data_IF_166362230188
#
_entry.id   IF_166362230188
#
_cell.length_a   1.000
_cell.length_b   1.000
_cell.length_c   1.000
_cell.angle_alpha   90.00
_cell.angle_beta   90.00
_cell.angle_gamma   90.00
#
_symmetry.space_group_name_H-M   'P 1'
#
loop_
_entity.id
_entity.type
_entity.pdbx_description
1 polymer ?
#
# COMPACT_ATOMS: atom_id res chain seq x y z
N UNK A 1 17.72 -26.86 15.38
CA UNK A 1 16.35 -26.46 15.95
C UNK A 1 16.74 -25.61 16.29
N UNK A 2 16.03 -24.42 15.08
CA UNK A 2 16.05 -22.89 15.28
C UNK A 2 15.11 -22.33 16.88
N UNK A 3 16.07 -22.03 17.49
CA UNK A 3 15.83 -21.42 18.72
C UNK A 3 15.26 -19.96 18.97
N UNK A 4 14.15 -19.13 19.07
CA UNK A 4 14.85 -17.92 19.58
C UNK A 4 14.57 -16.63 18.71
N UNK A 5 14.29 -15.76 19.19
CA UNK A 5 15.02 -14.22 18.35
C UNK A 5 16.39 -14.25 17.97
N UNK A 6 17.26 -15.05 19.51
CA UNK A 6 18.34 -14.73 19.99
C UNK A 6 19.68 -15.84 18.98
N UNK A 7 18.98 -16.17 18.26
CA UNK A 7 19.59 -17.34 17.06
C UNK A 7 19.31 -17.14 15.99
N UNK A 8 18.70 -16.12 15.49
CA UNK A 8 18.32 -15.61 14.20
C UNK A 8 18.68 -14.28 14.39
N UNK A 9 19.49 -13.43 14.53
CA UNK A 9 20.21 -11.96 14.37
C UNK A 9 19.90 -11.88 13.13
N UNK A 10 19.29 -11.86 12.14
CA UNK A 10 19.50 -11.47 10.94
C UNK A 10 17.81 -11.29 10.41
N UNK A 11 16.99 -12.13 11.56
CA UNK A 11 15.41 -12.17 11.08
C UNK A 11 15.14 -12.98 9.97
N UNK A 12 16.20 -14.27 9.44
CA UNK A 12 15.59 -14.52 7.87
C UNK A 12 14.89 -15.81 8.13
N UNK A 13 14.46 -16.05 9.54
CA UNK A 13 13.36 -17.09 9.52
C UNK A 13 11.94 -16.93 10.38
N UNK A 14 12.15 -15.50 10.66
CA UNK A 14 10.81 -14.95 10.89
C UNK A 14 9.77 -14.92 10.00
N UNK A 15 8.77 -15.54 11.05
CA UNK A 15 7.52 -16.34 10.35
C UNK A 15 7.70 -17.53 9.06
N UNK A 16 8.36 -18.35 9.47
CA UNK A 16 8.71 -19.52 8.86
C UNK A 16 7.44 -20.60 9.18
N UNK A 17 6.86 -20.64 7.62
CA UNK A 17 5.90 -21.53 7.69
C UNK A 17 5.26 -22.87 6.83
N UNK A 18 6.33 -22.70 6.03
CA UNK A 18 7.32 -24.11 5.40
C UNK A 18 8.29 -24.47 5.29
N UNK A 19 8.81 -26.18 5.15
CA UNK A 19 9.72 -26.47 4.81
C UNK A 19 10.42 -27.84 3.56
N UNK A 20 10.67 -27.37 2.92
CA UNK A 20 10.85 -28.70 2.18
C UNK A 20 12.84 -29.29 2.39
N UNK A 21 13.30 -29.95 2.55
CA UNK A 21 14.52 -30.86 2.73
C UNK A 21 14.79 -31.08 1.26
N UNK A 22 16.02 -30.92 0.93
CA UNK A 22 15.98 -31.71 -0.28
C UNK A 22 17.61 -32.95 0.27
N UNK A 23 18.03 -34.35 -1.20
CA UNK A 23 18.49 -35.32 -0.70
C UNK A 23 20.06 -34.55 -0.45
N UNK A 24 20.32 -34.08 -1.05
CA UNK A 24 21.80 -33.07 -0.79
C UNK A 24 21.50 -32.37 0.37
N UNK A 25 20.68 -31.91 0.74
CA UNK A 25 21.17 -31.87 2.49
C UNK A 25 20.44 -29.99 2.77
N UNK A 26 20.10 -29.61 1.46
CA UNK A 26 19.31 -28.36 1.75
C UNK A 26 18.03 -27.90 2.09
N UNK A 27 18.04 -27.43 2.70
CA UNK A 27 16.63 -27.34 3.48
C UNK A 27 15.89 -25.51 2.77
N UNK A 28 14.85 -25.59 2.04
CA UNK A 28 13.89 -24.43 1.66
C UNK A 28 12.97 -24.09 2.73
N UNK A 29 13.09 -23.05 2.65
CA UNK A 29 11.92 -22.27 4.07
C UNK A 29 10.94 -20.99 3.50
N UNK A 30 9.75 -21.00 3.30
CA UNK A 30 8.85 -20.37 2.98
C UNK A 30 8.18 -19.56 4.47
N UNK A 31 9.01 -18.30 4.38
CA UNK A 31 9.12 -17.37 5.26
C UNK A 31 7.35 -16.08 4.84
N UNK A 32 6.49 -16.74 5.12
CA UNK A 32 5.12 -15.85 5.13
C UNK A 32 5.06 -14.55 5.34
N UNK A 33 5.74 -13.93 6.86
CA UNK A 33 5.16 -12.67 7.32
C UNK A 33 6.50 -11.57 6.16
N UNK A 34 7.34 -12.08 5.61
CA UNK A 34 8.76 -11.37 5.02
C UNK A 34 8.33 -11.73 3.71
N UNK A 35 7.52 -12.61 3.11
CA UNK A 35 7.01 -12.49 1.89
C UNK A 35 8.94 -13.13 0.84
N UNK A 36 9.55 -14.10 1.38
CA UNK A 36 10.77 -14.22 0.88
C UNK A 36 10.28 -16.42 1.04
N UNK A 37 11.14 -16.46 0.52
CA UNK A 37 12.41 -18.42 0.49
C UNK A 37 13.39 -18.08 0.72
N UNK A 38 13.62 -18.60 1.76
CA UNK A 38 15.19 -18.87 2.35
C UNK A 38 15.72 -19.87 2.60
N UNK A 39 16.58 -20.32 2.13
CA UNK A 39 17.70 -21.51 1.66
C UNK A 39 18.46 -21.53 2.85
N UNK A 40 18.84 -22.88 4.03
CA UNK A 40 19.57 -23.28 4.23
C UNK A 40 20.43 -24.32 3.67
N UNK A 41 21.92 -23.77 3.80
CA UNK A 41 22.71 -24.97 3.10
C UNK A 41 23.30 -26.27 4.34
N UNK A 42 23.28 -27.59 4.25
CA UNK A 42 24.12 -28.61 4.72
C UNK A 42 24.75 -28.28 5.23
N UNK A 43 25.38 -27.42 5.52
CA UNK A 43 26.77 -26.49 6.33
C UNK A 43 25.74 -25.30 7.59
N UNK A 44 24.52 -25.48 7.16
CA UNK A 44 23.66 -24.29 8.08
C UNK A 44 23.70 -22.71 7.74
N UNK A 45 24.15 -22.60 6.78
CA UNK A 45 24.65 -21.50 6.41
C UNK A 45 23.06 -20.48 5.76
N UNK A 46 22.59 -19.52 5.99
CA UNK A 46 20.97 -19.25 5.50
C UNK A 46 21.49 -18.05 4.42
N UNK A 47 20.64 -18.27 3.25
CA UNK A 47 20.30 -16.83 2.21
C UNK A 47 19.15 -16.60 2.01
N UNK A 48 18.92 -15.57 1.21
CA UNK A 48 17.66 -15.47 0.70
C UNK A 48 17.94 -15.49 -0.58
N UNK A 49 17.15 -17.12 -1.29
CA UNK A 49 16.77 -17.45 -2.56
C UNK A 49 15.71 -16.82 -3.50
N UNK A 50 14.99 -16.57 -2.99
CA UNK A 50 13.46 -15.47 -3.85
C UNK A 50 13.02 -14.52 -2.98
N UNK A 51 11.81 -13.41 -3.48
CA UNK A 51 11.11 -12.78 -2.54
C UNK A 51 11.98 -11.26 -2.14
N UNK A 52 11.66 -10.49 -0.87
CA UNK A 52 12.52 -9.56 -0.04
C UNK A 52 13.35 -9.78 0.31
N UNK A 53 14.60 -9.22 -0.35
CA UNK A 53 16.53 -9.50 -0.08
C UNK A 53 16.88 -10.07 -0.48
N UNK A 54 16.54 -10.82 -2.13
CA UNK A 54 17.19 -11.88 -2.60
C UNK A 54 18.24 -11.16 -3.36
N UNK A 55 19.51 -11.46 -3.19
CA UNK A 55 20.31 -10.96 -3.96
C UNK A 55 20.74 -11.84 -5.04
N UNK A 56 20.01 -12.62 -5.93
CA UNK A 56 20.47 -13.41 -7.06
C UNK A 56 19.74 -12.46 -8.01
N UNK A 57 20.15 -11.69 -8.90
CA UNK A 57 19.25 -11.45 -10.21
C UNK A 57 18.15 -12.04 -10.90
N UNK A 58 17.14 -11.09 -10.80
CA UNK A 58 15.68 -11.74 -11.26
C UNK A 58 15.56 -12.24 -10.07
N UNK A 59 15.50 -12.45 -9.00
CA UNK A 59 14.77 -13.44 -8.07
C UNK A 59 14.71 -12.63 -6.85
N UNK A 60 15.05 -11.63 -6.98
CA UNK A 60 14.21 -10.22 -5.80
C UNK A 60 13.50 -9.49 -6.34
N UNK A 61 13.06 -9.66 -8.12
CA UNK A 61 11.89 -9.19 -8.61
C UNK A 61 10.72 -9.94 -8.49
N UNK A 62 10.96 -10.91 -7.61
CA UNK A 62 9.74 -11.88 -7.49
C UNK A 62 8.83 -11.85 -6.70
N UNK A 63 7.81 -11.18 -6.16
CA UNK A 63 7.09 -10.26 -5.34
C UNK A 63 6.60 -12.09 -4.78
N UNK A 64 7.01 -12.51 -3.58
CA UNK A 64 6.01 -13.48 -2.61
C UNK A 64 5.21 -12.47 -1.82
N UNK A 65 3.84 -12.62 -1.63
CA UNK A 65 3.06 -12.22 -1.12
C UNK A 65 2.82 -12.82 0.05
N UNK A 66 2.98 -14.03 0.25
CA UNK A 66 2.41 -15.08 1.07
C UNK A 66 3.11 -16.13 1.53
N UNK A 67 4.24 -16.57 1.26
CA UNK A 67 4.53 -18.28 0.89
C UNK A 67 4.40 -19.12 1.15
N UNK A 68 3.25 -20.01 1.99
CA UNK A 68 3.20 -20.85 2.99
C UNK A 68 3.50 -22.52 2.92
N UNK A 69 4.17 -22.89 1.63
CA UNK A 69 3.69 -23.90 1.45
C UNK A 69 5.01 -24.01 -0.14
N UNK A 70 5.87 -24.79 0.26
CA UNK A 70 7.06 -25.14 -0.40
C UNK A 70 7.27 -26.48 -0.90
N UNK A 71 7.63 -27.25 -2.13
CA UNK A 71 7.92 -28.24 -2.32
C UNK A 71 9.37 -28.20 -3.47
N UNK A 72 10.00 -29.36 -3.60
CA UNK A 72 11.12 -29.49 -4.64
C UNK A 72 10.88 -30.70 -5.59
N UNK A 73 10.85 -30.45 -6.80
CA UNK A 73 10.30 -31.55 -7.85
C UNK A 73 12.22 -32.47 -8.10
N UNK A 74 11.91 -33.59 -8.94
CA UNK A 74 13.35 -34.05 -8.54
C UNK A 74 14.32 -33.61 -9.85
N UNK A 75 13.63 -32.28 -10.41
CA UNK A 75 14.93 -31.63 -11.63
C UNK A 75 15.42 -30.30 -10.50
N UNK A 76 14.86 -30.22 -9.37
CA UNK A 76 15.64 -29.00 -8.36
C UNK A 76 14.35 -27.42 -8.64
N UNK A 77 13.44 -27.52 -9.66
CA UNK A 77 12.41 -26.84 -9.64
C UNK A 77 11.48 -26.55 -7.72
N UNK A 78 11.59 -25.51 -7.20
CA UNK A 78 10.71 -25.29 -6.77
C UNK A 78 9.49 -24.81 -6.55
N UNK A 79 8.43 -25.15 -6.55
CA UNK A 79 6.88 -25.09 -6.48
C UNK A 79 6.87 -24.20 -5.14
N UNK A 80 6.02 -22.78 -5.29
CA UNK A 80 6.02 -22.01 -3.85
C UNK A 80 4.57 -21.69 -4.12
N UNK A 81 3.48 -22.51 -2.93
CA UNK A 81 2.32 -22.13 -2.68
C UNK A 81 2.33 -21.06 -1.72
N UNK A 82 1.88 -19.35 -2.28
CA UNK A 82 1.78 -18.21 -2.34
C UNK A 82 0.46 -18.00 -1.84
N UNK A 83 0.05 -18.59 -1.07
CA UNK A 83 -1.19 -18.21 -0.65
C UNK A 83 -2.08 -17.23 -0.53
N UNK A 84 -1.37 -15.94 -0.26
CA UNK A 84 -1.71 -14.55 -0.17
C UNK A 84 -2.05 -13.84 -1.92
N UNK A 85 -0.99 -14.48 -2.88
CA UNK A 85 -0.92 -14.14 -4.03
C UNK A 85 -2.31 -15.13 -4.75
N UNK A 86 -2.80 -16.89 -3.92
CA UNK A 86 -3.46 -17.06 -4.54
C UNK A 86 -3.20 -18.19 -5.35
N UNK A 87 -1.26 -18.02 -5.57
CA UNK A 87 -0.67 -18.79 -6.58
C UNK A 87 0.03 -19.79 -6.46
N UNK A 88 0.41 -20.63 -7.48
CA UNK A 88 1.23 -21.93 -7.52
C UNK A 88 2.44 -21.01 -8.05
N UNK A 89 3.77 -20.52 -7.66
CA UNK A 89 5.21 -20.19 -8.06
C UNK A 89 5.82 -21.14 -8.63
N UNK A 90 6.50 -21.67 -9.49
CA UNK A 90 7.69 -22.58 -9.94
C UNK A 90 8.61 -21.23 -10.34
N UNK A 91 9.54 -21.58 -9.36
CA UNK A 91 11.04 -21.01 -9.67
C UNK A 91 11.57 -21.93 -10.05
N UNK A 92 12.24 -21.92 -11.23
CA UNK A 92 13.83 -22.46 -12.23
C UNK A 92 14.64 -22.09 -11.67
N UNK A 93 15.68 -22.86 -11.81
CA UNK A 93 17.01 -22.75 -12.08
C UNK A 93 17.68 -21.81 -13.32
N UNK A 94 17.81 -20.53 -13.76
CA UNK A 94 17.81 -19.88 -14.04
C UNK A 94 19.09 -19.53 -15.14
N UNK A 95 19.19 -20.28 -16.23
CA UNK A 95 19.87 -20.78 -17.41
C UNK A 95 20.23 -19.31 -17.98
N UNK A 96 21.52 -18.71 -18.02
CA UNK A 96 21.93 -17.02 -18.47
C UNK A 96 21.43 -16.60 -19.72
N UNK A 97 20.40 -17.42 -20.59
CA UNK A 97 20.09 -17.11 -21.77
C UNK A 97 18.39 -16.82 -21.52
N UNK A 98 17.84 -17.33 -20.25
CA UNK A 98 16.34 -16.61 -20.44
C UNK A 98 16.32 -14.82 -20.16
N UNK A 99 15.91 -14.52 -21.65
CA UNK A 99 15.45 -13.10 -20.92
C UNK A 99 14.59 -13.06 -19.92
N UNK A 100 14.27 -11.71 -19.09
CA UNK A 100 13.36 -11.86 -18.38
C UNK A 100 11.79 -11.84 -18.91
N UNK A 101 11.00 -12.97 -18.69
CA UNK A 101 9.45 -13.39 -19.24
C UNK A 101 9.08 -11.65 -17.89
N UNK A 102 9.11 -11.21 -18.32
CA UNK A 102 8.45 -10.14 -17.56
C UNK A 102 7.43 -9.42 -17.74
N UNK A 103 6.41 -10.21 -18.25
CA UNK A 103 5.24 -9.65 -17.93
C UNK A 103 4.78 -10.29 -16.87
N UNK A 104 5.00 -9.67 -15.98
CA UNK A 104 4.00 -9.74 -14.44
C UNK A 104 2.67 -9.51 -15.66
N UNK A 105 1.84 -10.75 -15.84
CA UNK A 105 0.65 -10.40 -15.91
C UNK A 105 -0.63 -9.51 -14.99
N UNK A 106 -0.86 -8.63 -15.37
CA UNK A 106 -1.40 -7.76 -13.76
C UNK A 106 -2.93 -8.90 -13.50
N UNK A 107 -1.90 -8.91 -12.03
CA UNK A 107 -2.87 -9.92 -11.53
C UNK A 107 -4.51 -9.27 -11.50
N UNK A 108 -5.23 -10.21 -12.11
CA UNK A 108 -6.43 -10.21 -12.80
C UNK A 108 -7.32 -9.32 -11.27
N UNK A 109 -8.13 -8.38 -11.19
CA UNK A 109 -8.54 -7.66 -9.93
C UNK A 109 -9.36 -9.27 -9.21
N UNK A 110 -9.60 -9.56 -8.08
CA UNK A 110 -10.15 -10.76 -7.55
C UNK A 110 -11.41 -10.58 -8.29
N UNK A 111 -12.12 -11.60 -8.08
CA UNK A 111 -13.46 -12.03 -8.76
C UNK A 111 -14.81 -11.43 -8.58
N UNK A 112 -14.29 -10.94 -7.29
CA UNK A 112 -14.97 -9.34 -6.22
C UNK A 112 -15.13 -8.21 -6.99
N UNK A 113 -14.20 -8.65 -8.46
CA UNK A 113 -14.62 -6.80 -8.89
C UNK A 113 -15.79 -7.21 -10.08
N UNK A 114 -15.94 -8.38 -9.96
CA UNK A 114 -17.25 -8.28 -11.31
C UNK A 114 -18.48 -8.39 -11.11
N UNK A 115 -18.45 -8.01 -9.60
CA UNK A 115 -20.35 -8.21 -9.37
C UNK A 115 -20.35 -6.37 -8.97
N UNK A 116 -21.18 -6.18 -10.06
CA UNK A 116 -21.83 -4.68 -9.71
C UNK A 116 -23.02 -4.61 -9.43
N UNK A 117 -23.60 -3.75 -8.95
CA UNK A 117 -23.16 -2.82 -8.10
C UNK A 117 -22.17 -3.61 -6.66
N UNK A 118 -21.15 -3.01 -6.11
CA UNK A 118 -20.54 -3.74 -4.55
C UNK A 118 -21.07 -2.24 -3.89
N UNK A 119 -21.68 -3.37 -2.29
CA UNK A 119 -22.35 -2.93 -1.25
C UNK A 119 -21.39 -2.14 -0.52
N UNK A 120 -21.42 -1.06 0.10
CA UNK A 120 -20.98 -0.01 1.06
C UNK A 120 -20.92 -1.25 2.54
N UNK A 121 -20.12 -1.34 3.36
CA UNK A 121 -20.03 -1.52 4.56
C UNK A 121 -20.96 -1.01 5.72
N UNK A 122 -21.82 -0.52 4.69
CA UNK A 122 -22.94 0.71 5.89
C UNK A 122 -24.44 1.08 5.43
N UNK A 123 -25.49 0.60 5.83
CA UNK A 123 -26.64 1.28 5.25
C UNK A 123 -26.95 2.40 4.77
N UNK A 124 -27.47 3.17 4.00
CA UNK A 124 -28.20 2.38 2.91
C UNK A 124 -26.55 1.44 2.18
N UNK A 125 -26.71 0.15 1.61
CA UNK A 125 -25.16 -0.40 1.11
C UNK A 125 -25.28 0.10 -0.29
N UNK A 126 -26.22 0.24 -0.99
CA UNK A 126 -26.50 0.74 -2.08
C UNK A 126 -26.65 2.10 -2.38
N UNK A 127 -26.32 3.42 -1.77
CA UNK A 127 -26.31 4.58 -1.17
C UNK A 127 -25.39 5.04 -1.48
N UNK A 128 -24.89 6.67 -1.54
CA UNK A 128 -23.48 7.47 -1.26
C UNK A 128 -22.72 7.46 0.13
N UNK A 129 -21.75 6.90 0.37
CA UNK A 129 -21.26 7.36 1.49
C UNK A 129 -19.57 8.10 1.46
N UNK A 130 -19.29 9.16 2.35
CA UNK A 130 -18.48 9.79 2.14
C UNK A 130 -17.16 8.97 2.78
N UNK A 131 -16.19 9.74 1.82
CA UNK A 131 -14.72 8.85 1.60
C UNK A 131 -13.97 9.70 2.26
N UNK A 132 -13.68 9.73 2.90
CA UNK A 132 -11.81 10.23 4.00
C UNK A 132 -10.60 9.77 4.12
N UNK A 133 -10.32 8.59 3.23
CA UNK A 133 -9.10 8.84 3.48
C UNK A 133 -8.99 7.40 2.05
N UNK A 134 -7.46 7.70 1.33
CA UNK A 134 -7.87 6.76 0.13
C UNK A 134 -6.39 5.77 0.28
N UNK A 135 -6.24 4.89 -0.33
CA UNK A 135 -4.92 3.99 -0.38
C UNK A 135 -3.80 4.99 -1.27
N UNK A 136 -2.60 4.96 -0.16
CA UNK A 136 -0.90 5.41 -0.42
C UNK A 136 -1.17 6.98 -0.13
N UNK A 137 -2.19 7.33 0.99
CA UNK A 137 -2.09 8.48 1.55
C UNK A 137 -0.83 8.27 2.71
N UNK A 138 0.16 9.46 3.13
CA UNK A 138 1.11 9.37 3.88
C UNK A 138 0.34 9.20 5.45
N UNK A 139 0.58 8.34 6.20
CA UNK A 139 0.42 8.25 7.93
C UNK A 139 1.57 8.25 8.53
N UNK A 140 1.57 8.49 9.88
CA UNK A 140 2.64 8.61 10.63
C UNK A 140 1.89 8.74 12.20
N UNK A 141 3.15 8.64 13.61
CA UNK A 141 2.41 9.46 14.46
C UNK A 141 2.40 10.63 14.94
N UNK A 142 1.87 10.82 15.55
CA UNK A 142 1.57 12.40 16.02
C UNK A 142 3.26 12.95 16.50
N UNK A 143 4.36 12.21 17.66
CA UNK A 143 4.84 12.78 18.19
C UNK A 143 6.44 12.37 17.41
N UNK A 144 6.02 11.72 16.82
CA UNK A 144 7.56 10.80 15.69
C UNK A 144 7.47 10.96 14.25
N UNK A 145 7.82 9.51 13.53
CA UNK A 145 7.90 9.69 12.30
C UNK A 145 6.78 9.91 11.42
N UNK A 146 6.40 11.53 10.82
CA UNK A 146 5.20 11.57 10.04
C UNK A 146 4.97 10.77 8.85
N UNK A 147 5.69 10.22 8.18
CA UNK A 147 6.27 9.20 7.44
C UNK A 147 6.60 7.39 7.70
N UNK A 148 5.73 7.27 8.61
CA UNK A 148 6.12 6.05 9.12
C UNK A 148 4.95 5.03 8.15
N UNK A 149 4.23 4.74 7.48
CA UNK A 149 3.33 3.68 6.44
C UNK A 149 2.66 4.96 5.44
N UNK A 150 2.32 4.01 4.49
CA UNK A 150 1.27 4.28 3.46
C UNK A 150 0.15 3.58 4.24
N UNK A 151 -1.44 4.68 4.01
CA UNK A 151 -2.27 4.05 3.72
C UNK A 151 -3.03 2.93 2.83
N UNK A 152 -3.50 1.91 3.90
CA UNK A 152 -3.81 0.74 2.68
C UNK A 152 -5.24 -0.21 2.18
N UNK A 153 -5.87 1.13 2.76
CA UNK A 153 -7.79 0.82 2.44
C UNK A 153 -8.20 1.80 2.14
N UNK A 154 -9.54 2.12 2.31
CA UNK A 154 -10.50 3.08 2.00
C UNK A 154 -11.35 3.14 3.44
N UNK A 155 -11.00 4.43 3.25
CA UNK A 155 -11.63 4.79 4.74
C UNK A 155 -12.80 5.71 4.34
N UNK A 156 -14.39 4.60 4.83
CA UNK A 156 -15.82 5.62 4.81
C UNK A 156 -16.31 5.70 6.15
N UNK A 157 -16.33 7.49 6.23
CA UNK A 157 -17.19 7.86 7.05
C UNK A 157 -18.28 7.40 7.97
N UNK A 158 -18.26 7.33 9.19
CA UNK A 158 -19.68 7.02 10.17
C UNK A 158 -19.36 7.53 11.61
N UNK A 159 -20.26 7.32 12.09
CA UNK A 159 -20.06 8.32 13.77
C UNK A 159 -19.83 7.01 14.22
N UNK A 160 -19.36 6.79 15.54
CA UNK A 160 -19.10 6.02 16.74
C UNK A 160 -20.10 5.07 17.00
N UNK A 161 -20.63 3.75 16.72
CA UNK A 161 -21.25 3.05 17.32
C UNK A 161 -22.45 2.43 16.08
N UNK A 162 -21.82 3.02 14.74
CA UNK A 162 -22.61 2.83 13.49
C UNK A 162 -22.12 1.57 12.96
N UNK A 163 -23.34 0.53 12.84
CA UNK A 163 -23.09 -0.72 12.79
C UNK A 163 -22.47 -0.81 11.23
N UNK A 164 -21.44 -1.85 10.91
CA UNK A 164 -20.74 -2.10 10.29
C UNK A 164 -21.09 -3.47 9.65
N UNK A 165 -21.53 -3.51 8.28
CA UNK A 165 -22.11 -4.79 7.12
C UNK A 165 -20.63 -5.22 6.26
N UNK A 166 -20.94 -6.94 6.55
CA UNK A 166 -20.31 -7.26 5.75
C UNK A 166 -20.59 -7.49 4.05
N UNK A 167 -19.89 -6.99 2.89
CA UNK A 167 -19.91 -6.22 1.87
C UNK A 167 -19.94 -7.80 0.71
N UNK A 168 -19.47 -8.67 1.46
CA UNK A 168 -19.20 -9.93 0.89
C UNK A 168 -19.68 -11.17 1.14
N UNK A 169 -20.32 -12.01 0.61
CA UNK A 169 -20.78 -13.52 0.96
C UNK A 169 -19.52 -14.46 1.05
N UNK A 170 -18.75 -14.49 2.37
CA UNK A 170 -17.89 -15.29 2.43
C UNK A 170 -17.39 -16.13 3.81
N UNK A 171 -17.09 -17.26 3.65
CA UNK A 171 -16.53 -17.98 4.67
C UNK A 171 -15.38 -17.45 5.74
N UNK A 172 -15.04 -16.95 6.84
CA UNK A 172 -13.95 -16.85 7.74
C UNK A 172 -12.90 -18.57 7.30
N UNK A 173 -11.98 -18.24 6.88
CA UNK A 173 -11.17 -19.31 6.71
C UNK A 173 -9.73 -19.33 7.56
N UNK A 174 -9.48 -18.16 8.26
CA UNK A 174 -8.66 -17.46 8.86
C UNK A 174 -8.94 -16.87 9.76
N UNK A 175 -9.38 -17.68 11.00
CA UNK A 175 -10.11 -17.04 12.06
C UNK A 175 -8.70 -15.71 13.30
N UNK A 176 -8.43 -14.69 12.27
CA UNK A 176 -7.49 -14.00 13.02
C UNK A 176 -8.11 -13.45 14.25
N UNK A 177 -7.44 -13.97 15.90
CA UNK A 177 -7.79 -13.73 17.14
C UNK A 177 -7.44 -12.37 17.07
N UNK A 178 -8.87 -11.34 17.51
CA UNK A 178 -9.12 -10.23 17.83
C UNK A 178 -8.74 -9.67 18.58
N UNK A 179 -7.34 -10.63 19.85
CA UNK A 179 -6.97 -10.27 21.29
C UNK A 179 -6.21 -9.50 21.27
N UNK A 180 -5.45 -8.80 20.31
CA UNK A 180 -4.36 -8.28 19.76
C UNK A 180 -4.66 -6.02 20.30
N UNK A 181 -5.89 -5.91 20.09
CA UNK A 181 -6.29 -4.69 19.90
C UNK A 181 -7.67 -4.51 20.61
N UNK A 182 -8.20 -5.07 21.19
CA UNK A 182 -9.63 -6.02 21.45
C UNK A 182 -10.06 -4.29 22.40
N UNK A 183 -10.80 -3.86 21.97
CA UNK A 183 -11.29 -1.93 22.59
C UNK A 183 -10.51 -1.24 22.23
N UNK A 184 -9.44 -1.22 21.47
CA UNK A 184 -8.36 -0.01 20.56
C UNK A 184 -8.52 0.20 19.73
N UNK A 185 -7.96 1.07 18.98
CA UNK A 185 -8.28 1.70 17.65
C UNK A 185 -8.43 0.69 16.63
N UNK A 186 -7.82 -0.58 16.72
CA UNK A 186 -7.44 -1.29 15.36
C UNK A 186 -7.46 -2.51 15.49
N UNK A 187 -8.81 -2.53 16.15
CA UNK A 187 -9.55 -4.12 16.35
C UNK A 187 -9.81 -4.02 14.90
N UNK A 188 -9.58 -5.20 14.55
CA UNK A 188 -9.87 -5.85 12.89
C UNK A 188 -10.53 -6.88 12.71
N UNK A 189 -11.47 -7.48 12.04
CA UNK A 189 -11.95 -8.12 11.27
C UNK A 189 -12.04 -8.52 10.07
N UNK A 190 -11.32 -9.72 9.52
CA UNK A 190 -10.57 -10.52 8.34
C UNK A 190 -11.67 -11.25 7.81
N UNK A 191 -12.39 -11.51 6.70
CA UNK A 191 -12.99 -12.03 5.64
C UNK A 191 -12.58 -12.08 4.90
N UNK A 192 -11.89 -13.26 4.37
CA UNK A 192 -11.23 -14.18 2.81
C UNK A 192 -10.36 -12.39 2.12
N UNK A 193 -10.90 -11.74 1.51
CA UNK A 193 -10.71 -10.83 0.53
C UNK A 193 -10.98 -9.49 1.27
N UNK A 194 -11.41 -9.67 2.07
CA UNK A 194 -11.90 -8.08 2.92
C UNK A 194 -11.66 -8.21 4.12
N UNK A 195 -10.88 -6.93 4.74
CA UNK A 195 -10.47 -6.69 5.96
C UNK A 195 -10.89 -5.48 6.47
N UNK A 196 -11.59 -5.21 7.64
CA UNK A 196 -12.52 -4.21 8.48
C UNK A 196 -11.59 -3.85 9.38
N UNK A 197 -11.17 -2.70 9.62
CA UNK A 197 -10.27 -1.95 11.08
C UNK A 197 -11.29 -0.89 11.74
N UNK A 198 -10.94 -0.44 12.65
CA UNK A 198 -11.47 0.49 13.40
C UNK A 198 -12.91 0.37 14.09
N UNK A 199 -12.94 -0.91 14.33
CA UNK A 199 -14.60 -1.26 14.24
C UNK A 199 -14.61 -2.21 15.76
N UNK A 200 -15.28 -2.49 16.43
CA UNK A 200 -15.57 -3.48 17.71
C UNK A 200 -16.39 -4.66 17.06
N UNK A 201 -15.69 -5.50 17.17
CA UNK A 201 -15.81 -6.64 16.28
C UNK A 201 -16.80 -7.46 16.70
N UNK A 202 -18.12 -7.89 15.85
CA UNK A 202 -19.66 -8.31 16.69
C UNK A 202 -20.14 -8.57 17.79
N UNK A 203 -20.15 -7.00 18.34
CA UNK A 203 -20.63 -6.23 19.19
C UNK A 203 -20.59 -5.25 19.51
N UNK A 204 -21.65 -4.62 19.92
CA UNK A 204 -22.41 -3.07 20.17
C UNK A 204 -20.97 -2.53 20.92
N UNK A 205 -21.63 -1.07 20.89
CA UNK A 205 -20.66 0.14 22.08
C UNK A 205 -21.02 -0.69 23.62
N UNK A 206 -22.18 -1.01 24.22
CA UNK A 206 -22.11 -1.80 25.30
C UNK A 206 -21.58 -3.22 25.46
N UNK A 207 -20.69 -4.13 24.82
CA UNK A 207 -19.85 -4.95 24.33
C UNK A 207 -21.36 -6.33 24.58
N UNK A 208 -22.61 -5.96 23.84
CA UNK A 208 -23.40 -6.83 23.70
C UNK A 208 -23.56 -7.42 22.29
N UNK A 209 -23.53 -8.67 21.92
CA UNK A 209 -23.25 -9.58 20.69
C UNK A 209 -23.85 -9.19 19.93
N UNK A 210 -23.93 -8.96 18.70
CA UNK A 210 -24.74 -8.66 17.51
C UNK A 210 -25.40 -10.18 16.65
N UNK A 211 -24.78 -10.95 17.06
CA UNK A 211 -24.62 -12.13 16.58
C UNK A 211 -23.94 -13.39 17.19
N UNK A 212 -24.66 -14.48 18.24
CA UNK A 212 -24.06 -15.19 19.04
C UNK A 212 -23.50 -16.74 18.11
N UNK A 213 -24.45 -16.50 17.11
CA UNK A 213 -24.09 -17.80 16.24
C UNK A 213 -23.10 -17.41 15.85
N UNK A 214 -22.29 -16.16 15.43
CA UNK A 214 -20.60 -16.53 14.51
C UNK A 214 -19.78 -15.55 15.73
N UNK A 215 -20.17 -15.08 16.55
CA UNK A 215 -19.74 -13.67 17.76
C UNK A 215 -19.17 -14.95 18.77
N UNK A 216 -18.33 -15.04 19.57
CA UNK A 216 -18.37 -15.60 20.84
C UNK A 216 -17.63 -14.46 21.52
N UNK A 217 -18.33 -13.56 22.43
CA UNK A 217 -18.18 -12.93 23.29
C UNK A 217 -17.10 -13.49 24.50
N UNK A 218 -15.96 -14.00 24.96
CA UNK A 218 -15.32 -14.21 26.27
C UNK A 218 -15.21 -13.30 26.99
N UNK A 219 -15.09 -13.34 28.43
CA UNK A 219 -15.03 -12.53 29.47
C UNK A 219 -14.81 -12.81 30.82
N UNK A 220 -13.97 -12.10 31.13
CA UNK A 220 -13.31 -12.23 32.46
C UNK A 220 -14.05 -12.41 33.49
N UNK A 221 -13.45 -12.81 35.01
CA UNK A 221 -14.53 -12.82 35.69
C UNK A 221 -15.00 -11.76 36.61
N UNK A 222 -15.13 -10.56 35.66
CA UNK A 222 -15.59 -9.27 36.73
C UNK A 222 -16.30 -8.60 34.65
N UNK A 223 -16.51 -9.76 34.17
CA UNK A 223 -17.73 -9.95 32.86
C UNK A 223 -17.07 -8.61 31.93
N UNK A 224 -15.86 -8.15 31.59
CA UNK A 224 -15.14 -7.59 30.65
C UNK A 224 -15.19 -8.66 29.72
N UNK A 225 -15.14 -7.81 28.22
CA UNK A 225 -14.76 -8.95 27.05
C UNK A 225 -13.27 -8.93 26.68
N UNK A 226 -12.73 -9.81 27.05
CA UNK A 226 -11.57 -10.19 27.01
C UNK A 226 -11.11 -10.43 25.60
N UNK A 227 -11.66 -11.07 24.85
CA UNK A 227 -11.78 -11.67 23.85
C UNK A 227 -13.06 -12.15 22.81
N UNK A 228 -13.20 -11.70 21.34
CA UNK A 228 -13.68 -11.87 20.73
C UNK A 228 -13.24 -13.17 19.49
N UNK A 229 -14.22 -14.58 19.73
CA UNK A 229 -13.60 -15.44 18.75
C UNK A 229 -14.93 -15.78 17.64
N UNK A 230 -14.08 -15.46 16.49
CA UNK A 230 -15.22 -15.86 14.96
C UNK A 230 -14.14 -17.43 14.54
N UNK A 231 -15.44 -17.85 14.95
CA UNK A 231 -15.07 -19.53 14.34
C UNK A 231 -14.59 -19.36 12.98
N UNK A 232 -13.65 -20.54 12.25
CA UNK A 232 -13.64 -21.01 11.40
C UNK A 232 -14.75 -21.65 10.71
N UNK A 233 -14.92 -21.36 9.59
CA UNK A 233 -16.19 -22.00 8.70
C UNK A 233 -17.52 -20.94 9.14
N UNK A 234 -17.07 -19.91 10.12
CA UNK A 234 -18.36 -18.88 10.67
C UNK A 234 -18.35 -18.49 8.60
N UNK A 235 -19.83 -18.75 8.06
CA UNK A 235 -20.38 -17.50 6.70
C UNK A 235 -20.96 -16.49 7.09
N UNK A 236 -20.50 -15.40 6.48
CA UNK A 236 -21.62 -14.00 6.25
C UNK A 236 -22.03 -13.67 4.80
N UNK A 237 -22.83 -13.19 4.64
CA UNK A 237 -23.77 -12.60 3.63
C UNK A 237 -23.83 -11.61 3.52
N UNK A 238 -23.93 -10.62 2.44
CA UNK A 238 -23.80 -9.34 2.66
C UNK A 238 -25.11 -9.09 2.96
N UNK A 239 -24.73 -7.37 3.75
CA UNK A 239 -25.47 -7.01 5.09
C UNK A 239 -26.18 -7.81 6.51
N UNK A 240 -24.89 -8.91 6.59
CA UNK A 240 -24.62 -9.16 7.66
C UNK A 240 -24.06 -7.94 8.79
N UNK A 241 -24.38 -7.95 10.15
CA UNK A 241 -23.92 -7.12 11.04
C UNK A 241 -22.31 -7.61 11.39
N UNK A 242 -21.67 -6.93 11.30
CA UNK A 242 -20.14 -7.97 11.64
C UNK A 242 -19.43 -6.82 12.59
N UNK A 243 -19.65 -5.58 13.06
CA UNK A 243 -19.29 -4.80 14.44
C UNK A 243 -19.86 -3.52 14.54
N UNK A 244 -19.19 -2.79 15.06
CA UNK A 244 -19.75 -1.44 15.10
C UNK A 244 -18.69 -0.54 15.17
N UNK A 245 -18.67 0.58 14.30
CA UNK A 245 -17.74 1.48 14.48
C UNK A 245 -17.16 2.17 16.00
N UNK A 246 -15.78 2.17 16.14
CA UNK A 246 -15.02 2.75 17.18
C UNK A 246 -15.15 4.24 17.43
N UNK A 247 -14.13 4.62 18.27
CA UNK A 247 -13.76 6.23 18.12
C UNK A 247 -13.24 6.86 17.34
N UNK A 248 -12.78 6.04 16.04
CA UNK A 248 -12.11 6.57 15.13
C UNK A 248 -13.07 7.27 13.82
N UNK A 249 -14.03 6.76 14.31
CA UNK A 249 -15.28 7.11 13.61
C UNK A 249 -15.13 6.73 11.86
N UNK A 250 -15.12 6.27 11.79
CA UNK A 250 -14.71 5.74 9.75
C UNK A 250 -14.42 3.59 10.04
N UNK A 251 -14.90 3.25 9.01
CA UNK A 251 -14.02 1.67 8.72
C UNK A 251 -12.98 2.22 7.64
N UNK A 252 -12.00 1.41 8.26
CA UNK A 252 -10.88 1.41 7.23
C UNK A 252 -11.18 -0.06 6.66
N UNK A 253 -11.82 0.18 5.40
CA UNK A 253 -11.64 -1.16 4.16
C UNK A 253 -10.55 -1.68 3.49
N UNK A 254 -10.05 -2.59 3.42
CA UNK A 254 -9.09 -3.24 2.94
C UNK A 254 -9.51 -4.66 1.98
N UNK A 255 -8.91 -4.28 0.42
CA UNK A 255 -8.95 -5.46 -0.33
C UNK A 255 -7.88 -6.09 -0.79
N UNK A 256 -7.85 -7.65 -0.56
CA UNK A 256 -6.84 -8.47 -0.87
C UNK A 256 -6.02 -8.96 0.09
N UNK A 257 -4.98 -9.48 0.11
CA UNK A 257 -4.34 -10.67 0.89
C UNK A 257 -3.63 -9.31 1.78
N UNK A 258 -2.96 -10.12 2.84
CA UNK A 258 -2.74 -9.36 4.42
C UNK A 258 -1.04 -8.53 3.28
N UNK A 259 -0.41 -8.90 2.25
CA UNK A 259 0.83 -8.26 1.89
C UNK A 259 0.26 -7.68 0.24
N UNK A 260 0.53 -6.53 -0.20
CA UNK A 260 -0.16 -6.42 -1.86
C UNK A 260 -1.36 -6.14 -1.27
N UNK A 261 -2.19 -5.45 -1.11
CA UNK A 261 -3.35 -4.74 -0.98
C UNK A 261 -3.58 -4.05 -1.91
N UNK A 262 -4.91 -4.64 -2.78
CA UNK A 262 -5.45 -3.73 -3.91
C UNK A 262 -5.93 -2.20 -3.52
N UNK A 263 -6.06 -1.42 -4.37
CA UNK A 263 -6.54 -0.39 -4.16
C UNK A 263 -8.15 -0.52 -4.11
N UNK A 264 -8.98 -0.80 -3.00
CA UNK A 264 -10.84 -0.89 -3.03
C UNK A 264 -11.19 0.15 -3.88
N UNK A 265 -10.55 0.96 -4.46
CA UNK A 265 -11.25 2.11 -5.10
C UNK A 265 -11.65 1.21 -6.80
N UNK A 266 -10.64 0.05 -6.97
CA UNK A 266 -11.47 -0.48 -8.23
C UNK A 266 -12.87 -1.13 -7.91
N UNK A 267 -13.58 -1.03 -6.81
CA UNK A 267 -14.90 -1.92 -6.39
C UNK A 267 -15.90 -0.81 -6.51
N UNK A 268 -17.14 -1.13 -7.40
CA UNK A 268 -17.65 -0.18 -8.08
C UNK A 268 -18.86 0.24 -7.30
N UNK A 269 -18.48 1.09 -6.10
CA UNK A 269 -19.21 1.32 -5.51
C UNK A 269 -20.54 2.95 -5.72
N UNK A 270 -22.06 2.04 -5.66
CA UNK A 270 -23.09 3.31 -6.06
C UNK A 270 -22.35 4.59 -5.18
N UNK A 271 -22.72 5.30 -6.11
CA UNK A 271 -22.90 6.82 -5.67
C UNK A 271 -21.38 7.53 -5.14
N UNK A 272 -20.53 6.50 -5.50
CA UNK A 272 -19.09 6.91 -5.74
C UNK A 272 -18.66 7.78 -6.98
N UNK A 273 -18.99 8.95 -6.80
CA UNK A 273 -18.22 10.20 -7.82
C UNK A 273 -17.49 10.95 -7.79
N UNK A 274 -16.48 11.64 -8.83
CA UNK A 274 -15.84 12.24 -8.68
C UNK A 274 -15.51 12.71 -9.53
N UNK A 275 -15.63 14.44 -9.43
CA UNK A 275 -15.58 15.36 -10.52
C UNK A 275 -14.46 16.47 -10.32
N UNK A 276 -14.00 16.17 -8.94
CA UNK A 276 -13.24 17.31 -8.52
C UNK A 276 -11.69 17.21 -8.55
N UNK A 277 -10.95 18.13 -9.38
CA UNK A 277 -9.86 17.58 -9.90
C UNK A 277 -8.97 17.94 -8.68
N UNK A 278 -7.46 16.98 -8.52
CA UNK A 278 -6.61 17.33 -8.27
C UNK A 278 -5.73 18.76 -7.69
N UNK A 279 -5.29 19.22 -6.89
CA UNK A 279 -4.76 20.59 -6.52
C UNK A 279 -3.02 20.14 -6.19
N UNK A 280 -2.11 21.33 -7.06
CA UNK A 280 -0.83 21.94 -6.33
C UNK A 280 -0.73 22.39 -5.83
N UNK A 281 -0.33 22.62 -5.15
CA UNK A 281 -0.04 24.05 -3.93
C UNK A 281 1.05 24.31 -4.40
N UNK A 282 2.01 23.45 -4.79
CA UNK A 282 3.66 23.90 -4.39
C UNK A 282 4.63 22.78 -5.35
N UNK A 283 5.28 23.53 -5.85
CA UNK A 283 6.29 22.46 -7.13
C UNK A 283 7.72 22.92 -6.48
N UNK A 284 9.10 22.07 -5.84
CA UNK A 284 10.17 22.20 -5.69
C UNK A 284 11.24 20.97 -5.53
N UNK A 285 12.40 21.31 -5.52
CA UNK A 285 13.06 20.74 -5.65
C UNK A 285 14.13 20.33 -4.38
N UNK A 286 14.81 19.39 -4.44
CA UNK A 286 15.24 19.22 -3.45
C UNK A 286 16.77 18.27 -3.61
N UNK A 287 18.05 18.79 -2.78
CA UNK A 287 19.20 18.05 -3.63
C UNK A 287 19.46 16.91 -3.01
N UNK A 288 20.32 16.25 -2.95
CA UNK A 288 21.03 14.57 -2.46
C UNK A 288 21.18 14.71 -0.78
N UNK A 289 21.17 16.22 0.15
CA UNK A 289 20.89 16.39 1.15
C UNK A 289 19.35 16.74 2.13
N UNK A 290 18.53 16.55 0.91
CA UNK A 290 16.89 17.05 1.36
C UNK A 290 16.78 18.49 1.27
N UNK A 291 18.31 18.74 1.07
CA UNK A 291 17.90 20.69 1.04
C UNK A 291 17.27 21.10 -0.56
N UNK A 292 16.35 22.31 -0.14
CA UNK A 292 15.26 23.40 -1.02
C UNK A 292 16.33 23.81 -1.92
N UNK A 293 16.28 23.85 -3.39
CA UNK A 293 17.20 25.08 -4.07
C UNK A 293 15.87 26.31 -4.11
N UNK A 294 16.76 27.38 -3.77
CA UNK A 294 15.70 28.05 -3.72
C UNK A 294 16.41 29.41 -4.65
N UNK A 295 17.75 29.52 -4.89
CA UNK A 295 18.25 30.44 -6.05
C UNK A 295 17.66 30.23 -7.31
N UNK A 296 17.09 31.80 -8.04
CA UNK A 296 16.50 32.04 -9.17
C UNK A 296 17.58 33.17 -9.42
N UNK A 297 16.93 32.72 -10.92
CA UNK A 297 17.48 33.56 -12.25
C UNK A 297 15.89 34.07 -13.04
N UNK A 298 15.69 35.49 -12.50
CA UNK A 298 14.50 35.87 -12.57
C UNK A 298 13.45 35.12 -12.44
N UNK A 299 12.41 34.72 -13.09
CA UNK A 299 11.68 33.64 -12.46
C UNK A 299 11.89 32.26 -12.54
N UNK A 300 12.79 31.69 -13.05
CA UNK A 300 13.28 30.79 -13.13
C UNK A 300 14.31 29.93 -12.11
N UNK A 301 14.08 28.99 -11.53
CA UNK A 301 15.04 28.47 -10.62
C UNK A 301 15.96 27.86 -11.21
N UNK A 302 17.63 28.31 -10.41
CA UNK A 302 18.76 27.92 -10.82
C UNK A 302 18.59 26.56 -10.59
N UNK A 303 19.03 25.50 -11.37
CA UNK A 303 19.70 24.04 -11.09
C UNK A 303 21.01 23.54 -11.65
N UNK A 304 21.53 23.27 -10.84
CA UNK A 304 23.04 23.29 -11.29
C UNK A 304 22.99 21.93 -11.98
N UNK A 305 23.74 22.03 -13.16
CA UNK A 305 23.88 20.74 -14.19
C UNK A 305 24.88 19.51 -13.26
N UNK A 306 25.71 19.82 -12.53
CA UNK A 306 26.65 18.89 -11.85
C UNK A 306 26.41 19.41 -10.43
N UNK A 307 25.73 18.15 -9.78
CA UNK A 307 25.57 17.97 -8.67
C UNK A 307 24.52 16.70 -8.56
N UNK A 308 24.68 15.85 -9.18
CA UNK A 308 23.70 14.71 -9.05
C UNK A 308 22.22 14.69 -9.18
N UNK A 309 21.60 13.80 -9.04
CA UNK A 309 20.15 13.29 -8.75
C UNK A 309 19.17 14.61 -8.03
N UNK A 310 18.24 14.81 -8.44
CA UNK A 310 17.40 15.75 -7.75
C UNK A 310 16.35 15.45 -7.28
N UNK A 311 15.91 15.49 -6.07
CA UNK A 311 14.52 14.86 -5.57
C UNK A 311 13.54 16.37 -6.19
N UNK A 312 12.23 15.73 -7.33
CA UNK A 312 11.26 16.41 -8.21
C UNK A 312 10.11 16.83 -6.78
N UNK A 313 9.90 17.35 -5.87
CA UNK A 313 8.49 17.58 -5.15
C UNK A 313 7.64 18.50 -5.70
N UNK A 314 6.20 17.23 -5.70
CA UNK A 314 4.92 17.68 -5.71
C UNK A 314 4.19 18.03 -4.09
N UNK A 315 3.76 19.02 -3.44
CA UNK A 315 2.91 19.34 -2.80
C UNK A 315 1.35 19.27 -3.26
N UNK A 316 0.59 18.20 -3.25
CA UNK A 316 -0.97 18.18 -3.88
C UNK A 316 -1.88 16.98 -3.13
N UNK A 317 -2.39 17.06 -3.06
CA UNK A 317 -3.95 16.94 -2.85
C UNK A 317 -4.69 16.76 -3.29
N UNK A 318 -6.15 15.90 -3.34
CA UNK A 318 -7.36 15.68 -3.84
C UNK A 318 -8.72 15.97 -2.73
N UNK A 319 -9.78 15.84 -3.51
CA UNK A 319 -11.45 15.85 -2.75
C UNK A 319 -12.30 15.25 -3.65
N UNK A 320 -12.95 14.26 -3.14
CA UNK A 320 -14.47 13.68 -3.86
C UNK A 320 -15.59 14.53 -3.73
N UNK A 321 -16.69 14.23 -4.40
CA UNK A 321 -17.90 15.01 -4.96
C UNK A 321 -17.96 15.22 -3.36
N UNK A 322 -18.93 16.04 -2.25
CA UNK A 322 -19.41 15.77 -1.19
C UNK A 322 -18.70 15.42 -0.13
N UNK A 323 -17.05 15.98 0.04
CA UNK A 323 -16.20 16.23 0.76
C UNK A 323 -16.14 17.45 1.48
N UNK A 324 -15.77 17.55 2.76
CA UNK A 324 -16.05 18.56 3.86
C UNK A 324 -14.47 19.73 3.05
N UNK A 325 -14.59 20.77 3.21
CA UNK A 325 -13.58 21.52 2.08
C UNK A 325 -12.14 21.45 2.80
N UNK A 326 -12.42 21.05 4.19
CA UNK A 326 -10.72 20.83 4.66
C UNK A 326 -10.28 19.32 3.93
N UNK A 327 -11.40 18.77 3.62
CA UNK A 327 -10.85 17.33 3.87
C UNK A 327 -9.44 16.89 2.39
N UNK A 328 -8.60 16.44 2.45
CA UNK A 328 -7.48 16.44 1.45
C UNK A 328 -7.49 14.47 1.74
N UNK A 329 -7.57 14.34 0.38
CA UNK A 329 -7.12 12.92 -0.07
C UNK A 329 -5.62 12.47 -0.81
N UNK A 330 -5.29 11.43 -1.17
CA UNK A 330 -4.27 11.23 -1.71
C UNK A 330 -4.53 11.48 -3.28
N UNK A 331 -3.31 11.47 -3.71
CA UNK A 331 -3.63 11.23 -5.29
C UNK A 331 -3.48 9.72 -5.76
N UNK A 332 -4.07 9.23 -7.13
CA UNK A 332 -4.32 7.93 -7.33
C UNK A 332 -3.15 7.67 -8.10
N UNK A 333 -2.45 9.21 -8.93
CA UNK A 333 -1.12 8.91 -9.65
C UNK A 333 -0.78 10.67 -9.98
N UNK A 334 0.67 10.32 -9.60
CA UNK A 334 1.51 11.68 -10.08
C UNK A 334 2.42 11.04 -10.85
N UNK A 335 3.31 12.02 -11.55
CA UNK A 335 4.60 12.17 -12.46
C UNK A 335 5.04 13.37 -12.92
N UNK A 336 5.79 13.37 -13.99
CA UNK A 336 6.46 14.55 -14.18
C UNK A 336 6.70 14.49 -15.83
N UNK A 337 6.96 15.26 -16.66
CA UNK A 337 7.53 15.84 -17.54
C UNK A 337 8.04 16.74 -17.83
N UNK A 338 9.15 16.82 -18.88
CA UNK A 338 10.37 17.88 -19.05
C UNK A 338 10.11 18.50 -20.43
N UNK A 339 9.68 19.80 -20.52
CA UNK A 339 9.58 20.75 -21.48
C UNK A 339 10.86 21.89 -21.49
N UNK A 340 10.77 22.17 -22.87
CA UNK A 340 11.41 23.17 -23.13
C UNK A 340 10.92 24.58 -23.18
N UNK A 341 11.53 26.03 -22.85
CA UNK A 341 10.66 26.77 -22.50
C UNK A 341 9.43 27.15 -23.32
N UNK A 342 9.33 27.15 -25.10
CA UNK A 342 8.33 26.96 -25.81
C UNK A 342 7.14 25.89 -25.34
N UNK A 343 7.20 25.46 -24.50
CA UNK A 343 6.35 24.15 -24.05
C UNK A 343 6.38 22.63 -24.74
N UNK A 344 7.49 22.91 -26.08
CA UNK A 344 7.46 21.47 -26.60
C UNK A 344 8.11 20.00 -25.58
N UNK A 345 8.04 19.29 -25.92
CA UNK A 345 8.63 17.93 -24.88
C UNK A 345 9.83 17.95 -25.21
N UNK A 346 10.86 17.67 -24.25
CA UNK A 346 12.18 17.42 -24.63
C UNK A 346 12.05 15.77 -24.78
N UNK A 347 13.04 15.04 -25.76
CA UNK A 347 13.60 13.96 -25.87
C UNK A 347 13.31 12.99 -25.03
N UNK A 348 12.06 11.91 -24.85
CA UNK A 348 11.98 10.70 -24.05
C UNK A 348 10.56 11.46 -22.52
N UNK A 349 10.38 13.02 -23.09
CA UNK A 349 8.98 13.03 -22.47
C UNK A 349 8.19 13.49 -22.94
N UNK A 350 7.98 12.93 -24.44
CA UNK A 350 6.41 12.77 -25.20
C UNK A 350 5.36 13.07 -24.68
N UNK A 351 5.22 11.99 -23.73
CA UNK A 351 3.98 12.29 -22.52
C UNK A 351 4.86 11.95 -21.38
N UNK A 352 4.11 12.41 -20.04
CA UNK A 352 4.92 12.57 -18.77
C UNK A 352 4.78 11.15 -18.15
N UNK A 353 5.55 10.93 -17.59
CA UNK A 353 6.23 9.95 -16.76
C UNK A 353 5.47 9.92 -15.79
N UNK A 354 4.82 8.75 -15.57
CA UNK A 354 3.63 8.19 -14.69
C UNK A 354 4.93 7.65 -13.15
N UNK A 355 5.40 8.31 -12.23
CA UNK A 355 6.34 7.38 -11.50
C UNK A 355 5.92 6.83 -10.24
N UNK A 356 4.46 7.29 -9.85
CA UNK A 356 3.51 6.82 -8.74
C UNK A 356 2.36 6.55 -9.12
N UNK A 357 1.74 5.38 -8.77
CA UNK A 357 0.54 5.14 -8.83
C UNK A 357 0.04 3.97 -8.28
N UNK A 358 -1.29 4.37 -7.02
CA UNK A 358 -1.45 3.65 -5.65
C UNK A 358 -2.46 2.85 -6.36
N UNK A 359 -2.13 1.98 -7.06
CA UNK A 359 -3.10 0.68 -7.46
C UNK A 359 -2.89 -0.59 -6.66
N UNK A 360 -1.72 -0.65 -5.93
CA UNK A 360 -1.44 -1.79 -4.72
C UNK A 360 -0.49 -1.34 -4.01
N UNK A 361 -0.74 -1.75 -2.60
CA UNK A 361 0.26 -1.32 -1.49
C UNK A 361 1.44 -2.00 -1.90
N UNK A 362 2.83 -1.37 -1.92
CA UNK A 362 3.98 -1.16 -2.12
C UNK A 362 4.76 -2.07 -0.81
N UNK A 363 5.33 -3.44 -1.12
CA UNK A 363 6.06 -4.20 -0.25
C UNK A 363 7.05 -3.84 0.92
N UNK A 364 8.03 -2.74 0.14
CA UNK A 364 8.90 -2.00 1.05
C UNK A 364 8.21 -1.55 2.16
N UNK A 365 9.06 -2.10 3.33
CA UNK A 365 8.76 -1.10 4.73
C UNK A 365 9.04 0.37 4.90
N UNK A 366 9.70 0.79 4.06
CA UNK A 366 10.15 2.43 4.03
C UNK A 366 9.81 2.97 2.86
N UNK A 367 8.58 2.51 2.16
CA UNK A 367 7.93 2.91 1.02
C UNK A 367 7.54 4.28 1.00
N UNK A 368 7.05 4.62 2.51
CA UNK A 368 6.59 6.39 2.87
C UNK A 368 7.59 7.08 2.95
N UNK A 369 8.94 6.82 3.00
CA UNK A 369 10.01 7.73 2.87
C UNK A 369 10.49 7.82 0.95
N UNK A 370 10.24 6.91 0.64
CA UNK A 370 10.25 6.98 -0.87
C UNK A 370 9.30 7.93 -1.74
N UNK A 371 8.00 7.34 -0.79
CA UNK A 371 7.13 8.35 -2.14
C UNK A 371 7.23 10.00 -1.43
N UNK A 372 6.93 9.73 0.09
CA UNK A 372 7.57 11.31 0.44
C UNK A 372 8.32 11.87 0.63
N UNK A 373 8.36 13.30 0.98
CA UNK A 373 9.31 14.36 0.96
C UNK A 373 9.45 14.49 2.64
N UNK A 374 10.20 14.83 3.48
CA UNK A 374 10.31 15.21 5.03
C UNK A 374 9.20 16.64 5.19
N UNK A 375 8.49 16.51 6.16
CA UNK A 375 7.48 17.66 6.75
C UNK A 375 6.07 16.72 5.40
N UNK A 376 6.26 16.12 5.25
CA UNK A 376 4.50 14.76 4.70
C UNK A 376 4.08 14.41 6.01
N UNK A 377 2.58 14.82 6.37
CA UNK A 377 2.35 14.10 7.50
C UNK A 377 0.92 14.54 7.08
N UNK A 378 -0.19 13.69 8.27
CA UNK A 378 -1.44 13.46 8.16
C UNK A 378 -2.27 14.55 9.69
N UNK A 379 -2.51 15.12 9.32
CA UNK A 379 -3.14 16.56 10.73
C UNK A 379 -4.86 16.13 11.23
N UNK A 380 -4.98 14.93 11.18
CA UNK A 380 -6.14 14.19 11.47
C UNK A 380 -6.84 14.55 12.59
N UNK A 381 -6.01 14.78 14.12
CA UNK A 381 -6.46 15.71 15.17
C UNK A 381 -5.66 16.58 15.53
N UNK A 382 -5.05 17.24 14.72
CA UNK A 382 -4.45 18.46 14.94
C UNK A 382 -5.20 19.63 13.97
N UNK A 383 -4.62 21.06 14.54
CA UNK A 383 -5.12 22.23 13.78
C UNK A 383 -4.39 22.56 12.55
N UNK A 384 -3.34 21.17 12.25
CA UNK A 384 -2.24 21.40 11.25
C UNK A 384 -3.12 20.89 9.81
N UNK A 385 -2.93 21.21 8.77
CA UNK A 385 -3.21 21.03 7.73
C UNK A 385 -2.13 19.77 7.30
N UNK A 386 -3.13 18.47 6.79
CA UNK A 386 -2.34 17.47 6.29
C UNK A 386 -1.81 17.95 4.76
N UNK A 387 -0.30 17.48 5.21
CA UNK A 387 0.23 17.99 3.81
C UNK A 387 1.04 16.54 3.23
N UNK A 388 0.37 16.73 1.96
CA UNK A 388 1.37 15.65 1.20
C UNK A 388 2.47 16.05 0.31
N UNK A 389 3.42 16.05 0.57
CA UNK A 389 4.92 16.26 -0.27
C UNK A 389 5.24 14.96 -1.42
N UNK A 390 4.65 14.76 -2.73
CA UNK A 390 5.06 13.54 -3.09
C UNK A 390 6.20 13.67 -3.95
N UNK A 391 7.43 12.43 -3.80
CA UNK A 391 8.13 12.70 -4.57
C UNK A 391 7.97 12.19 -5.60
N UNK A 392 7.95 13.18 -6.99
CA UNK A 392 7.88 12.25 -8.06
C UNK A 392 8.91 12.23 -9.10
N UNK A 393 9.68 12.07 -8.39
CA UNK A 393 11.18 11.66 -9.45
C UNK A 393 11.39 10.40 -9.19
N UNK A 394 11.23 9.64 -7.71
CA UNK A 394 10.74 8.38 -7.23
C UNK A 394 9.92 7.67 -7.79
N UNK A 395 10.15 5.79 -7.70
CA UNK A 395 9.19 5.37 -8.27
C UNK A 395 8.22 4.56 -7.26
N UNK A 396 7.14 4.30 -7.47
CA UNK A 396 6.31 3.77 -6.86
C UNK A 396 5.05 3.05 -7.61
N UNK A 397 5.01 1.93 -8.06
CA UNK A 397 4.09 1.33 -8.96
C UNK A 397 4.29 -0.30 -8.77
N UNK A 398 2.78 -0.79 -9.35
CA UNK A 398 2.45 -1.96 -8.68
C UNK A 398 3.40 -2.93 -7.65
N UNK A 399 3.02 -2.32 -6.95
CA UNK A 399 3.64 -2.30 -5.31
C UNK A 399 4.92 -2.80 -5.69
N UNK A 400 5.97 -1.77 -5.68
CA UNK A 400 7.36 -1.93 -5.76
C UNK A 400 7.93 -0.38 -5.93
N UNK A 401 8.50 0.15 -5.17
CA UNK A 401 9.26 1.65 -4.83
C UNK A 401 10.87 1.11 -5.18
N UNK A 402 11.11 2.30 -5.76
CA UNK A 402 12.41 2.62 -5.93
C UNK A 402 12.90 4.01 -5.80
N UNK A 403 14.21 4.51 -5.23
CA UNK A 403 14.73 6.06 -5.18
C UNK A 403 15.27 6.14 -6.32
N UNK A 404 15.00 7.12 -7.67
CA UNK A 404 15.71 6.85 -8.77
C UNK A 404 16.26 8.49 -9.28
N UNK A 405 15.03 9.43 -8.27
CA UNK A 405 15.53 11.24 -8.91
C UNK A 405 15.89 11.66 -10.15
N UNK A 406 15.58 12.68 -10.31
CA UNK A 406 15.53 13.44 -11.36
C UNK A 406 17.33 14.00 -11.94
N UNK A 407 18.16 13.58 -12.95
CA UNK A 407 19.48 13.82 -13.08
C UNK A 407 19.96 15.22 -14.36
N UNK A 408 19.81 16.34 -13.52
CA UNK A 408 19.66 17.76 -14.56
C UNK A 408 20.87 17.49 -15.74
N UNK A 409 22.10 16.84 -15.57
CA UNK A 409 23.12 16.34 -16.18
C UNK A 409 22.17 15.70 -17.92
N UNK A 410 21.45 15.10 -17.99
CA UNK A 410 20.79 14.32 -18.83
C UNK A 410 20.17 15.55 -19.92
N UNK A 411 20.31 16.69 -19.53
CA UNK A 411 19.92 18.19 -20.70
C UNK A 411 20.99 18.79 -20.70
N UNK A 412 21.59 19.44 -22.06
CA UNK A 412 21.77 20.76 -22.09
C UNK A 412 21.36 21.68 -20.89
N UNK A 413 22.31 22.88 -20.66
CA UNK A 413 22.41 23.88 -20.77
C UNK A 413 20.63 24.90 -21.02
N UNK A 414 20.48 25.22 -20.55
CA UNK A 414 19.23 25.87 -21.17
C UNK A 414 17.99 25.93 -20.19
N UNK A 415 16.80 26.41 -20.79
CA UNK A 415 15.44 27.13 -19.70
C UNK A 415 14.56 25.90 -20.40
N UNK A 416 14.14 25.16 -19.03
CA UNK A 416 12.76 24.27 -19.05
C UNK A 416 12.04 24.37 -18.14
N UNK A 417 10.99 23.68 -18.10
CA UNK A 417 9.95 23.68 -17.79
C UNK A 417 9.37 22.13 -17.08
N UNK A 418 9.58 21.71 -15.65
CA UNK A 418 9.53 20.79 -14.91
C UNK A 418 7.70 20.82 -15.00
N UNK A 419 6.88 19.75 -16.10
CA UNK A 419 5.82 19.93 -15.45
C UNK A 419 5.38 18.79 -14.73
N UNK A 420 4.15 18.82 -13.78
CA UNK A 420 3.72 17.77 -12.73
C UNK A 420 2.48 17.53 -13.52
N UNK A 421 2.11 15.91 -13.46
CA UNK A 421 0.84 15.02 -13.79
C UNK A 421 0.81 14.67 -12.13
N UNK A 422 -0.39 15.40 -11.76
CA UNK A 422 -1.04 14.96 -10.45
C UNK A 422 -2.79 14.40 -10.69
N UNK A 423 -3.38 13.09 -10.92
CA UNK A 423 -4.32 12.66 -11.24
C UNK A 423 -4.77 11.65 -9.57
N UNK A 424 -6.60 11.80 -9.94
CA UNK A 424 -7.02 10.76 -9.49
C UNK A 424 -7.34 9.44 -9.93
N UNK A 425 -8.41 8.45 -9.31
CA UNK A 425 -8.73 7.46 -9.65
C UNK A 425 -9.73 7.13 -10.76
N UNK A 426 -10.96 8.52 -11.14
CA UNK A 426 -12.08 9.09 -11.96
C UNK A 426 -11.06 9.52 -13.22
N UNK A 427 -9.78 9.99 -13.46
CA UNK A 427 -9.14 10.32 -14.45
C UNK A 427 -9.11 12.09 -14.48
N UNK A 428 -9.63 12.55 -13.50
CA UNK A 428 -9.60 14.21 -13.64
C UNK A 428 -8.32 14.30 -12.66
N UNK A 429 -7.70 15.49 -13.75
CA UNK A 429 -6.31 15.92 -13.27
C UNK A 429 -5.83 17.45 -13.36
N UNK A 430 -4.69 17.49 -12.14
CA UNK A 430 -4.49 19.05 -11.89
C UNK A 430 -4.08 19.93 -13.67
N UNK A 431 -4.89 21.13 -13.16
CA UNK A 431 -4.88 21.97 -14.42
C UNK A 431 -3.67 23.13 -14.49
N UNK A 432 -3.68 23.67 -12.90
CA UNK A 432 -3.24 24.69 -12.65
C UNK A 432 -1.68 24.39 -11.14
N UNK A 433 -0.67 25.20 -10.82
CA UNK A 433 0.14 25.08 -10.36
C UNK A 433 1.39 24.08 -10.42
N UNK A 434 0.92 23.32 -11.75
CA UNK A 434 1.88 22.14 -12.20
C UNK A 434 2.96 22.21 -12.49
N UNK A 435 3.51 23.33 -13.29
CA UNK A 435 4.58 24.14 -14.19
C UNK A 435 6.04 24.66 -13.19
N UNK A 436 6.80 24.05 -12.93
CA UNK A 436 8.29 24.90 -12.31
C UNK A 436 8.86 24.97 -13.52
N UNK A 437 9.02 26.79 -13.64
CA UNK A 437 10.06 27.03 -14.71
C UNK A 437 11.48 26.89 -14.59
N UNK A 438 12.69 26.30 -15.06
CA UNK A 438 14.06 26.30 -14.46
C UNK A 438 15.10 26.50 -15.29
N UNK A 439 16.25 27.07 -14.77
CA UNK A 439 17.45 27.28 -16.09
C UNK A 439 18.37 25.89 -15.64
N UNK A 440 19.05 25.36 -16.45
CA UNK A 440 20.17 24.39 -15.97
C UNK A 440 21.47 24.89 -16.30
N UNK A 441 22.01 25.11 -15.51
CA UNK A 441 23.94 25.69 -15.70
C UNK A 441 25.03 24.64 -14.94
#
# INVERSE_FOLDING_TARGET
>A
MARTDADDPTGLLRGAVGLAPTWDGFVYIASYQRGRIVQMSPQGAFSVLAGQGATAPGNAELPLLGPSGIAVDRNGALYVADASAFAIRKLNHRTADMAPDGAMTATQPPALVRTRPFPWPFAPQYGSHEVVGVMGEVRGDYEGESRDHLHAGLDISKPMGTTVLAVVPETVRDPLPNSRDLGGLNETLRIDQMTYVHMRVGRTLDDQPLDEARFQLIRNAEGHVVRVRVRRGTRSQVGDRIGTINRMAHVHLELGPPRGKVNALVLPFPGLSDHVAPRIDEVHLLDAQGRRLDRKLGEHLLVPALGGPLDIVAEAWDQMDGNAARRRLGLYKAGFQILKADGTPVRGFERPRITLEFDRMPLAPDAAKIVYAPASGDAVHSDQRTRMLYVVSNWARHGRTDRVGWNPADLPAGNYIIRILAADRMGNVAMSGRDLPITIR
#
